data_IF_109895671896
#
_entry.id   IF_109895671896
#
_cell.length_a   1.000
_cell.length_b   1.000
_cell.length_c   1.000
_cell.angle_alpha   90.00
_cell.angle_beta   90.00
_cell.angle_gamma   90.00
#
_symmetry.space_group_name_H-M   'P 1'
#
loop_
_entity.id
_entity.type
_entity.pdbx_description
1 polymer ?
#
# COMPACT_ATOMS: atom_id res chain seq x y z
N UNK A 1 23.20 -9.79 1.53
CA UNK A 1 22.28 -10.98 1.71
C UNK A 1 21.12 -9.42 1.42
N UNK A 2 20.50 -9.16 0.12
CA UNK A 2 19.06 -8.21 0.18
C UNK A 2 17.82 -8.96 0.83
N UNK A 3 17.81 -8.97 2.31
CA UNK A 3 16.26 -8.87 2.69
C UNK A 3 15.07 -9.14 1.91
N UNK A 4 14.44 -9.77 1.41
CA UNK A 4 13.06 -9.26 0.64
C UNK A 4 12.46 -8.99 1.33
N UNK A 5 12.23 -7.49 1.49
CA UNK A 5 11.11 -6.82 1.97
C UNK A 5 9.86 -6.76 1.02
N UNK A 6 8.81 -6.93 1.72
CA UNK A 6 7.10 -7.12 0.73
C UNK A 6 7.14 -5.59 0.03
N UNK A 7 7.52 -4.90 0.52
CA UNK A 7 7.47 -3.11 -0.24
C UNK A 7 8.66 -3.21 -1.55
N UNK A 8 9.12 -3.77 -1.54
CA UNK A 8 10.42 -4.00 -2.86
C UNK A 8 10.01 -4.41 -3.86
N UNK A 9 8.68 -4.66 -4.01
CA UNK A 9 8.01 -5.61 -5.11
C UNK A 9 8.01 -4.68 -6.84
N UNK A 10 7.78 -3.28 -6.62
CA UNK A 10 7.38 -2.60 -7.98
C UNK A 10 9.05 -2.55 -8.62
N UNK A 11 10.36 -2.38 -7.25
CA UNK A 11 11.57 -2.02 -7.94
C UNK A 11 12.17 -3.71 -8.64
N UNK A 12 11.26 -4.89 -8.28
CA UNK A 12 11.92 -6.17 -8.39
C UNK A 12 11.34 -6.65 -9.71
N UNK A 13 9.73 -5.84 -9.94
CA UNK A 13 9.09 -6.18 -11.33
C UNK A 13 9.70 -5.36 -12.44
N UNK A 14 10.27 -3.95 -12.17
CA UNK A 14 10.93 -3.05 -13.26
C UNK A 14 11.94 -3.47 -13.26
N UNK A 15 12.63 -3.81 -12.98
CA UNK A 15 14.11 -4.91 -13.22
C UNK A 15 14.13 -6.10 -13.70
N UNK A 16 12.70 -7.00 -13.89
CA UNK A 16 12.81 -8.12 -14.22
C UNK A 16 12.30 -7.96 -15.64
N UNK A 17 11.72 -6.73 -15.97
CA UNK A 17 11.07 -6.46 -17.33
C UNK A 17 12.23 -5.91 -18.02
N UNK A 18 12.81 -4.87 -17.29
CA UNK A 18 14.05 -4.81 -17.64
C UNK A 18 15.46 -6.11 -18.37
N UNK A 19 15.41 -6.56 -17.68
CA UNK A 19 15.94 -8.22 -18.22
C UNK A 19 15.63 -8.90 -19.01
N UNK A 20 14.37 -9.05 -19.32
CA UNK A 20 13.20 -10.02 -20.01
C UNK A 20 13.73 -9.11 -21.31
N UNK A 21 13.18 -7.81 -21.48
CA UNK A 21 14.33 -7.06 -22.70
C UNK A 21 15.11 -7.18 -23.40
N UNK A 22 15.94 -6.85 -22.48
CA UNK A 22 17.47 -7.03 -22.62
C UNK A 22 18.27 -8.33 -23.15
N UNK A 23 17.65 -9.52 -22.57
CA UNK A 23 18.16 -10.58 -22.30
C UNK A 23 17.21 -11.11 -23.55
N UNK A 24 16.19 -11.43 -24.00
CA UNK A 24 15.36 -11.25 -24.99
C UNK A 24 16.15 -10.77 -26.58
N UNK A 25 16.25 -9.58 -26.55
CA UNK A 25 16.95 -8.91 -27.58
C UNK A 25 18.22 -9.80 -27.80
N UNK A 26 18.85 -9.73 -26.79
CA UNK A 26 20.04 -10.84 -26.86
C UNK A 26 19.92 -11.96 -27.61
N UNK A 27 19.41 -12.87 -27.00
CA UNK A 27 18.37 -14.10 -27.23
C UNK A 27 17.75 -13.90 -28.92
N UNK A 28 17.30 -13.19 -29.67
CA UNK A 28 17.13 -12.94 -31.05
C UNK A 28 17.90 -12.87 -31.54
N UNK A 29 18.54 -11.80 -31.46
CA UNK A 29 19.66 -11.14 -32.52
C UNK A 29 21.12 -10.86 -32.58
N UNK A 30 21.56 -11.70 -31.53
CA UNK A 30 23.05 -12.16 -30.71
C UNK A 30 23.33 -13.37 -31.87
N UNK A 31 25.12 -13.17 -31.34
CA UNK A 31 25.13 -14.48 -32.57
C UNK A 31 24.94 -15.64 -31.30
N UNK A 32 25.59 -16.73 -31.93
CA UNK A 32 25.15 -18.22 -31.06
C UNK A 32 25.55 -18.15 -29.66
N UNK A 33 26.65 -17.63 -29.57
CA UNK A 33 27.34 -17.80 -27.96
C UNK A 33 26.84 -16.97 -27.05
N UNK A 34 26.30 -15.79 -27.57
CA UNK A 34 24.89 -14.39 -26.52
C UNK A 34 23.94 -15.06 -27.03
N UNK A 35 22.94 -15.71 -27.29
CA UNK A 35 21.79 -16.29 -27.35
C UNK A 35 21.80 -16.99 -25.77
N UNK A 36 23.11 -17.68 -25.59
CA UNK A 36 22.53 -18.57 -24.36
C UNK A 36 22.81 -17.68 -23.43
N UNK A 37 23.56 -16.69 -23.43
CA UNK A 37 23.51 -15.94 -22.16
C UNK A 37 22.32 -14.68 -21.96
N UNK A 38 21.62 -14.29 -22.78
CA UNK A 38 20.33 -13.83 -23.33
C UNK A 38 19.29 -14.70 -23.11
N UNK A 39 18.81 -15.86 -23.13
CA UNK A 39 18.41 -16.77 -22.21
C UNK A 39 18.09 -16.80 -21.34
N UNK A 40 20.08 -16.82 -20.68
CA UNK A 40 19.51 -16.65 -19.16
C UNK A 40 19.31 -15.91 -18.71
N UNK A 41 19.57 -14.44 -18.96
CA UNK A 41 18.97 -13.01 -18.41
C UNK A 41 17.74 -12.84 -18.49
N UNK A 42 17.28 -13.37 -19.67
CA UNK A 42 15.76 -13.52 -19.88
C UNK A 42 14.99 -14.02 -18.96
N UNK A 43 15.60 -15.87 -18.45
CA UNK A 43 15.25 -16.23 -17.37
C UNK A 43 15.47 -15.77 -15.97
N UNK A 44 16.41 -15.02 -15.37
CA UNK A 44 16.63 -14.20 -14.69
C UNK A 44 15.78 -12.92 -14.02
N UNK A 45 15.55 -12.45 -15.52
CA UNK A 45 14.48 -11.88 -15.29
C UNK A 45 12.78 -11.73 -15.44
N UNK A 46 12.25 -12.97 -16.02
CA UNK A 46 11.22 -13.81 -15.72
C UNK A 46 10.99 -14.25 -14.03
N UNK A 47 11.90 -14.66 -13.19
CA UNK A 47 11.56 -14.96 -12.30
C UNK A 47 11.87 -14.16 -11.47
N UNK A 48 12.64 -12.67 -11.38
CA UNK A 48 12.70 -11.47 -10.09
C UNK A 48 10.95 -10.95 -10.74
N UNK A 49 10.67 -11.07 -12.25
CA UNK A 49 8.74 -10.33 -12.45
C UNK A 49 8.15 -11.34 -11.95
N UNK A 50 7.91 -12.57 -11.82
CA UNK A 50 7.18 -13.51 -11.00
C UNK A 50 6.85 -13.20 -9.82
N UNK A 51 8.34 -12.86 -8.64
CA UNK A 51 8.58 -12.37 -7.72
C UNK A 51 7.87 -11.23 -7.44
N UNK A 52 8.20 -9.99 -7.99
CA UNK A 52 7.45 -9.02 -8.01
C UNK A 52 5.71 -9.03 -7.91
N UNK A 53 5.08 -9.60 -8.92
CA UNK A 53 3.63 -10.09 -9.34
C UNK A 53 3.53 -10.80 -8.02
N UNK A 54 4.29 -11.63 -7.57
CA UNK A 54 3.80 -12.76 -6.06
C UNK A 54 3.60 -11.47 -5.11
N UNK A 55 4.55 -10.86 -5.48
CA UNK A 55 4.86 -9.97 -3.45
C UNK A 55 3.34 -8.89 -4.03
N UNK A 56 3.01 -8.20 -4.89
CA UNK A 56 1.54 -7.14 -5.37
C UNK A 56 0.23 -8.10 -5.00
N UNK A 57 0.12 -9.25 -5.48
CA UNK A 57 -0.51 -10.40 -5.29
C UNK A 57 -1.21 -10.37 -3.61
N UNK A 58 0.28 -10.80 -2.59
CA UNK A 58 0.46 -10.51 -1.57
C UNK A 58 -0.26 -9.62 -0.64
N UNK A 59 0.05 -8.24 -1.38
CA UNK A 59 -0.03 -6.85 -0.57
C UNK A 59 -1.31 -6.59 -1.33
N UNK A 60 -2.20 -7.03 -2.61
CA UNK A 60 -3.29 -7.07 -2.55
C UNK A 60 -4.16 -7.69 -2.17
N UNK A 61 -3.92 -9.08 -1.69
CA UNK A 61 -4.90 -10.14 -0.77
C UNK A 61 -5.04 -9.24 0.59
N UNK A 62 -3.68 -8.67 1.01
CA UNK A 62 -3.62 -8.21 2.29
C UNK A 62 -4.42 -6.82 2.33
N UNK A 63 -4.61 -6.22 1.82
CA UNK A 63 -5.58 -5.27 1.33
C UNK A 63 -6.62 -5.89 1.43
N UNK A 64 -7.41 -7.36 1.89
CA UNK A 64 -8.82 -7.23 2.43
C UNK A 64 -8.80 -6.66 3.36
N UNK A 65 -9.97 -5.52 2.81
CA UNK A 65 -10.53 -4.16 4.17
C UNK A 65 -10.74 -4.81 5.20
N UNK A 66 -9.56 -4.65 6.10
CA UNK A 66 -10.25 -4.73 7.68
C UNK A 66 -11.26 -4.89 8.28
N UNK A 67 -11.94 -3.73 7.54
CA UNK A 67 -13.77 -3.43 8.46
C UNK A 67 -14.83 -3.90 6.99
N UNK A 68 -14.35 -5.47 6.38
CA UNK A 68 -14.74 -5.62 5.19
C UNK A 68 -16.62 -5.31 4.72
N UNK A 69 -16.36 -3.80 4.27
CA UNK A 69 -17.49 -2.59 4.62
C UNK A 69 -18.35 -3.70 3.34
N UNK A 70 -18.50 -4.42 2.52
CA UNK A 70 -19.34 -5.30 1.77
C UNK A 70 -20.56 -6.24 2.61
N UNK A 71 -20.37 -6.30 3.83
CA UNK A 71 -21.19 -6.79 4.94
C UNK A 71 -21.79 -6.16 5.98
N UNK A 72 -21.72 -4.55 5.57
CA UNK A 72 -22.31 -3.44 6.34
C UNK A 72 -23.81 -3.63 6.45
N UNK A 73 -24.29 -4.26 5.17
CA UNK A 73 -25.72 -4.61 4.97
C UNK A 73 -26.31 -5.91 5.19
N UNK A 74 -25.36 -6.54 6.22
CA UNK A 74 -25.58 -8.09 6.54
C UNK A 74 -25.73 -8.14 8.45
N UNK A 75 -25.02 -7.36 8.45
CA UNK A 75 -25.18 -6.68 10.26
C UNK A 75 -26.65 -6.52 10.74
N UNK A 76 -27.22 -7.18 11.61
CA UNK A 76 -28.55 -6.26 12.30
C UNK A 76 -27.36 -5.11 13.20
N UNK A 77 -28.62 -4.19 12.74
CA UNK A 77 -28.13 -2.75 13.81
C UNK A 77 -27.28 -2.69 14.62
N UNK A 78 -26.34 -2.53 15.77
CA UNK A 78 -25.80 -2.60 16.27
C UNK A 78 -26.49 -2.55 17.46
N UNK A 79 -27.11 -3.07 18.57
CA UNK A 79 -27.43 -2.02 19.72
C UNK A 79 -26.72 -0.45 20.10
N UNK A 80 -27.68 0.12 20.26
CA UNK A 80 -27.30 1.84 20.24
C UNK A 80 -26.27 1.43 21.43
N UNK A 81 -24.58 1.80 21.10
CA UNK A 81 -23.66 1.86 22.39
C UNK A 81 -24.26 2.33 23.31
N UNK A 82 -24.36 2.34 24.58
CA UNK A 82 -24.82 3.30 25.75
C UNK A 82 -23.49 4.12 25.85
N UNK A 83 -23.37 5.51 26.00
CA UNK A 83 -22.50 6.23 25.28
C UNK A 83 -22.09 6.53 27.11
N UNK A 84 -21.03 6.57 26.99
CA UNK A 84 -20.14 6.89 28.84
C UNK A 84 -21.05 8.03 29.31
N UNK A 85 -21.68 8.37 30.17
CA UNK A 85 -21.96 9.51 30.49
C UNK A 85 -20.77 10.39 30.87
N UNK A 86 -19.90 11.06 30.34
CA UNK A 86 -18.77 11.94 30.98
C UNK A 86 -17.92 11.96 29.78
N UNK A 87 -17.85 11.26 28.04
CA UNK A 87 -17.10 11.56 27.27
C UNK A 87 -17.26 13.08 26.94
N UNK A 88 -16.09 14.01 27.06
CA UNK A 88 -16.02 15.43 26.31
C UNK A 88 -15.56 15.47 25.35
N UNK A 89 -16.48 15.21 24.33
CA UNK A 89 -16.32 15.21 22.72
C UNK A 89 -14.87 16.03 22.44
N UNK A 90 -14.42 15.39 21.62
CA UNK A 90 -13.21 15.63 21.30
C UNK A 90 -13.46 16.07 19.84
N UNK A 91 -13.04 17.72 19.73
CA UNK A 91 -13.56 18.26 18.80
C UNK A 91 -11.68 18.21 18.01
N UNK A 92 -12.25 18.33 16.83
CA UNK A 92 -10.89 18.85 15.43
C UNK A 92 -10.72 19.73 15.35
N UNK A 93 -9.94 20.75 15.20
CA UNK A 93 -9.25 21.63 14.43
C UNK A 93 -8.90 21.34 13.00
N UNK A 94 -9.86 21.94 12.15
CA UNK A 94 -9.96 21.64 10.27
C UNK A 94 -8.56 22.46 9.77
N UNK A 95 -7.94 23.66 10.88
CA UNK A 95 -6.90 24.24 10.08
C UNK A 95 -5.17 23.62 10.58
N UNK A 96 -5.18 22.56 11.97
CA UNK A 96 -3.93 22.02 12.27
C UNK A 96 -4.12 20.56 12.39
N UNK A 97 -5.18 19.94 12.65
CA UNK A 97 -5.49 18.92 12.51
C UNK A 97 -5.57 18.12 14.23
N UNK A 98 -4.78 19.38 14.69
CA UNK A 98 -5.12 19.27 16.47
C UNK A 98 -6.70 18.40 16.82
N UNK A 99 -6.51 17.51 17.93
CA UNK A 99 -8.14 16.89 18.34
C UNK A 99 -7.70 17.42 19.94
N UNK A 100 -8.70 17.84 20.75
CA UNK A 100 -9.09 18.89 21.50
C UNK A 100 -10.56 19.04 22.37
N UNK A 101 -10.31 19.06 23.57
CA UNK A 101 -11.63 18.60 24.50
C UNK A 101 -12.82 20.19 23.78
N UNK A 102 -13.75 19.78 23.13
CA UNK A 102 -14.89 20.88 22.47
C UNK A 102 -15.27 21.93 23.55
N UNK A 103 -15.20 22.11 24.71
CA UNK A 103 -15.46 22.95 25.54
C UNK A 103 -14.21 24.79 25.08
N UNK A 104 -13.52 24.67 24.07
CA UNK A 104 -12.39 25.84 23.93
C UNK A 104 -13.05 26.28 22.61
N UNK A 105 -13.32 27.74 22.77
CA UNK A 105 -13.37 28.60 21.93
C UNK A 105 -12.87 28.95 20.72
N UNK A 106 -11.04 28.38 20.97
CA UNK A 106 -9.85 28.89 19.81
C UNK A 106 -9.23 27.57 20.22
N UNK A 107 -8.83 27.19 18.84
CA UNK A 107 -7.62 26.13 18.99
C UNK A 107 -6.41 26.66 19.56
N UNK A 108 -6.12 25.75 20.72
CA UNK A 108 -4.70 26.32 21.07
C UNK A 108 -3.40 26.23 20.62
N UNK A 109 -3.54 25.27 19.52
CA UNK A 109 -2.43 24.93 18.62
C UNK A 109 -2.10 26.29 17.46
N UNK A 110 -3.14 26.39 16.58
CA UNK A 110 -3.02 27.58 15.67
C UNK A 110 -4.17 28.96 16.34
N UNK A 111 -4.74 29.04 17.15
CA UNK A 111 -5.48 30.20 17.97
C UNK A 111 -6.92 30.35 16.75
N UNK A 112 -7.70 29.49 16.17
CA UNK A 112 -8.42 29.36 15.29
C UNK A 112 -9.40 29.73 15.94
N UNK A 113 -10.44 30.36 15.89
CA UNK A 113 -11.80 30.54 16.35
C UNK A 113 -12.51 29.07 16.00
N UNK A 114 -13.51 28.59 16.70
CA UNK A 114 -14.12 27.58 16.15
C UNK A 114 -15.36 28.84 15.94
N UNK A 115 -16.39 28.56 15.02
CA UNK A 115 -17.74 29.47 14.81
C UNK A 115 -18.42 28.44 15.58
N UNK A 116 -18.98 28.67 16.40
CA UNK A 116 -20.53 27.89 16.88
C UNK A 116 -21.89 28.44 16.41
#
# INVERSE_FOLDING_TARGET
>A
MFRASPVNWPARFAAGLMLLILGGRLALSGPPPLRLLGLAIAGAGAWAMARGIAGALEAWMRRRDPYDLSRLWELDEPEEPVEPEGEQGLVYCHVCGAAMPGRLGACPQCGNRFRG
#
